data_IF_141472208490
#
_entry.id   IF_141472208490
#
_cell.length_a   1.000
_cell.length_b   1.000
_cell.length_c   1.000
_cell.angle_alpha   90.00
_cell.angle_beta   90.00
_cell.angle_gamma   90.00
#
_symmetry.space_group_name_H-M   'P 1'
#
loop_
_entity.id
_entity.type
_entity.pdbx_description
1 polymer ?
#
# COMPACT_ATOMS: atom_id res chain seq x y z
N UNK A 1 -53.20 25.37 -1.38
CA UNK A 1 -52.46 25.65 -2.19
C UNK A 1 -52.84 25.25 -3.80
N UNK A 2 -52.16 26.15 -4.46
CA UNK A 2 -52.69 26.24 -5.84
C UNK A 2 -51.86 24.82 -6.61
N UNK A 3 -52.62 23.99 -7.67
CA UNK A 3 -52.02 22.49 -8.06
C UNK A 3 -50.53 22.56 -8.39
N UNK A 4 -50.00 23.71 -8.92
CA UNK A 4 -48.95 24.24 -9.65
C UNK A 4 -47.49 24.52 -8.60
N UNK A 5 -48.42 24.77 -7.15
CA UNK A 5 -47.36 24.49 -5.70
C UNK A 5 -47.18 23.45 -5.66
N UNK A 6 -47.80 22.17 -5.42
CA UNK A 6 -47.51 20.86 -4.72
C UNK A 6 -46.83 20.65 -5.66
N UNK A 7 -47.23 20.47 -6.87
CA UNK A 7 -45.77 20.06 -7.95
C UNK A 7 -44.80 20.73 -8.34
N UNK A 8 -44.59 21.39 -8.15
CA UNK A 8 -42.83 22.49 -7.36
C UNK A 8 -42.43 21.45 -6.30
N UNK A 9 -43.32 22.04 -4.88
CA UNK A 9 -42.90 21.06 -3.83
C UNK A 9 -42.39 19.40 -4.12
N UNK A 10 -42.96 18.82 -4.79
CA UNK A 10 -42.73 17.50 -5.44
C UNK A 10 -41.47 17.59 -5.63
N UNK A 11 -41.25 18.18 -6.87
CA UNK A 11 -40.03 17.81 -7.63
C UNK A 11 -38.80 18.42 -6.95
N UNK A 12 -38.98 19.68 -6.00
CA UNK A 12 -37.72 20.49 -4.90
C UNK A 12 -37.98 19.79 -4.02
N UNK A 13 -38.72 18.50 -3.67
CA UNK A 13 -38.46 17.76 -2.57
C UNK A 13 -37.91 16.57 -3.21
N UNK A 14 -38.41 15.99 -4.48
CA UNK A 14 -37.11 14.56 -5.27
C UNK A 14 -35.83 15.29 -5.35
N UNK A 15 -35.60 16.51 -5.93
CA UNK A 15 -34.24 16.71 -6.01
C UNK A 15 -33.45 17.04 -4.84
N UNK A 16 -34.03 17.58 -3.40
CA UNK A 16 -33.20 17.57 -2.25
C UNK A 16 -33.07 16.14 -1.79
N UNK A 17 -34.16 15.38 -1.96
CA UNK A 17 -33.86 13.74 -1.12
C UNK A 17 -32.61 12.88 -2.55
N UNK A 18 -32.59 13.55 -3.57
CA UNK A 18 -31.42 13.00 -4.61
C UNK A 18 -30.15 13.18 -4.23
N UNK A 19 -30.09 14.95 -3.53
CA UNK A 19 -29.03 15.20 -3.50
C UNK A 19 -28.08 15.07 -1.89
N UNK A 20 -29.47 14.73 -1.13
CA UNK A 20 -28.81 14.23 -0.16
C UNK A 20 -28.52 12.28 -0.03
N UNK A 21 -29.05 11.40 -0.72
CA UNK A 21 -28.76 10.41 -1.04
C UNK A 21 -27.06 10.39 -1.60
N UNK A 22 -27.11 11.37 -3.19
CA UNK A 22 -25.84 11.42 -3.89
C UNK A 22 -24.88 11.89 -2.41
N UNK A 23 -24.76 12.51 -1.68
CA UNK A 23 -24.19 13.40 -0.74
C UNK A 23 -23.28 12.13 0.62
N UNK A 24 -24.25 11.52 0.72
CA UNK A 24 -23.95 10.19 1.75
C UNK A 24 -23.44 8.99 0.74
N UNK A 25 -23.96 9.04 -0.37
CA UNK A 25 -23.47 8.03 -0.95
C UNK A 25 -21.92 8.24 -1.39
N UNK A 26 -21.12 9.49 -1.70
CA UNK A 26 -19.99 9.87 -2.19
C UNK A 26 -19.58 10.13 -0.98
N UNK A 27 -19.74 10.22 0.50
CA UNK A 27 -19.21 10.74 1.17
C UNK A 27 -18.65 9.05 2.07
N UNK A 28 -19.50 8.24 1.78
CA UNK A 28 -19.51 6.44 1.85
C UNK A 28 -18.22 6.20 0.82
N UNK A 29 -18.49 6.57 0.00
CA UNK A 29 -17.38 6.00 -1.14
C UNK A 29 -15.69 6.64 -0.87
N UNK A 30 -16.13 8.16 -0.56
CA UNK A 30 -14.74 8.61 0.00
C UNK A 30 -13.92 7.49 0.95
N UNK A 31 -14.70 7.18 2.48
CA UNK A 31 -14.27 6.20 3.65
C UNK A 31 -13.71 5.25 3.37
N UNK A 32 -14.55 4.40 1.67
CA UNK A 32 -13.74 3.06 1.73
C UNK A 32 -12.64 3.12 0.74
N UNK A 33 -12.32 4.23 -0.12
CA UNK A 33 -11.00 4.16 -0.83
C UNK A 33 -9.81 3.79 0.22
N UNK A 34 -9.48 3.01 0.64
CA UNK A 34 -8.19 2.75 0.81
C UNK A 34 -7.04 2.85 -0.40
N UNK A 35 -6.23 4.20 -0.02
CA UNK A 35 -5.28 4.44 -0.68
C UNK A 35 -3.98 3.18 -0.66
N UNK A 36 -3.58 3.18 -1.68
CA UNK A 36 -2.66 1.68 -1.70
C UNK A 36 -1.37 2.83 -1.83
N UNK A 37 -0.26 2.40 -0.59
CA UNK A 37 1.10 3.29 -0.53
C UNK A 37 2.15 2.29 -0.34
N UNK A 38 3.50 2.40 -0.77
CA UNK A 38 4.16 1.77 -0.52
C UNK A 38 5.17 2.40 0.47
N UNK A 39 6.00 2.10 1.50
CA UNK A 39 6.70 2.39 2.71
C UNK A 39 7.68 3.64 2.19
N UNK A 40 8.25 3.91 1.22
CA UNK A 40 9.09 4.88 0.44
C UNK A 40 8.21 5.93 0.20
N UNK A 41 6.83 5.94 -0.27
CA UNK A 41 5.73 6.71 -0.37
C UNK A 41 5.44 7.59 0.73
N UNK A 42 5.23 6.83 1.54
CA UNK A 42 4.89 7.30 3.14
C UNK A 42 6.08 8.02 3.92
N UNK A 43 7.28 7.68 3.54
CA UNK A 43 8.40 8.49 4.01
C UNK A 43 8.54 9.47 3.24
N UNK A 44 8.15 9.87 1.80
CA UNK A 44 8.11 11.02 1.18
C UNK A 44 6.92 12.36 1.57
N UNK A 45 6.43 11.86 2.34
CA UNK A 45 5.15 12.45 3.08
C UNK A 45 3.83 12.14 1.59
N UNK A 46 3.82 11.66 0.62
CA UNK A 46 2.80 11.39 -0.15
C UNK A 46 1.42 10.48 0.66
N UNK A 47 1.78 10.05 1.81
CA UNK A 47 0.23 9.63 2.30
C UNK A 47 -0.52 10.41 2.60
N UNK A 48 -1.70 9.90 2.70
CA UNK A 48 -2.80 10.66 3.14
C UNK A 48 -3.22 11.12 4.97
N UNK A 49 -2.68 12.15 5.32
CA UNK A 49 -2.61 12.99 6.24
C UNK A 49 -4.28 13.08 6.93
N UNK A 50 -4.18 12.20 8.68
CA UNK A 50 -5.23 11.90 9.46
C UNK A 50 -6.51 11.01 8.55
N UNK A 51 -6.20 10.16 7.18
CA UNK A 51 -7.09 9.11 6.92
C UNK A 51 -6.38 7.97 6.87
N UNK A 52 -7.19 6.83 6.82
CA UNK A 52 -6.58 5.48 6.82
C UNK A 52 -6.23 4.75 5.54
N UNK A 53 -5.34 4.21 5.16
CA UNK A 53 -4.88 3.79 3.88
C UNK A 53 -4.07 2.77 4.16
N UNK A 54 -4.00 2.33 2.84
CA UNK A 54 -3.25 1.00 2.97
C UNK A 54 -1.40 0.57 2.74
N UNK A 55 -0.16 -0.02 3.49
CA UNK A 55 1.15 -0.14 3.20
C UNK A 55 1.22 -1.54 2.67
N UNK A 56 1.35 -1.32 1.52
CA UNK A 56 2.27 -3.05 1.12
C UNK A 56 3.34 -2.93 1.07
N UNK A 57 3.97 -3.89 0.82
CA UNK A 57 5.66 -4.33 1.48
C UNK A 57 6.04 -5.61 1.70
N UNK A 58 7.09 -5.73 2.38
CA UNK A 58 7.57 -7.19 3.17
C UNK A 58 7.82 -6.77 4.26
N UNK A 59 7.56 -7.98 5.48
CA UNK A 59 7.88 -7.73 6.99
C UNK A 59 9.21 -7.80 6.73
N UNK A 60 10.12 -6.99 7.69
CA UNK A 60 11.34 -7.13 7.96
C UNK A 60 11.84 -8.21 8.83
N UNK A 61 12.74 -9.09 8.26
CA UNK A 61 13.62 -9.87 9.11
C UNK A 61 13.48 -10.12 10.31
N UNK A 62 13.02 -10.27 11.11
CA UNK A 62 13.04 -10.53 12.89
C UNK A 62 12.76 -8.93 13.74
N UNK A 63 12.07 -8.76 12.68
CA UNK A 63 11.51 -7.07 13.42
C UNK A 63 10.32 -7.42 13.74
N UNK A 64 9.81 -8.61 14.00
CA UNK A 64 8.59 -9.39 14.56
C UNK A 64 8.42 -9.21 16.23
N UNK A 65 8.13 -8.28 16.55
CA UNK A 65 7.65 -8.40 18.45
C UNK A 65 6.37 -8.68 18.92
N UNK A 66 6.09 -9.45 19.52
CA UNK A 66 4.40 -9.78 20.23
C UNK A 66 5.37 -9.12 21.54
N UNK A 67 4.08 -8.47 22.52
CA UNK A 67 3.61 -7.88 23.65
C UNK A 67 2.12 -8.44 24.03
N UNK A 68 2.07 -9.04 24.75
CA UNK A 68 0.66 -9.20 24.81
C UNK A 68 -0.06 -9.53 23.51
N UNK A 69 -1.57 -8.49 23.51
CA UNK A 69 -2.38 -8.58 22.22
C UNK A 69 -1.81 -7.92 21.07
N UNK A 70 -0.78 -6.94 21.49
CA UNK A 70 -0.31 -5.55 20.62
C UNK A 70 1.19 -6.35 19.87
N UNK A 71 1.27 -6.66 18.69
CA UNK A 71 2.38 -6.97 17.44
C UNK A 71 2.95 -6.00 17.03
N UNK A 72 4.46 -5.61 17.07
CA UNK A 72 5.11 -4.98 16.43
C UNK A 72 5.98 -5.25 15.56
N UNK A 73 6.23 -4.40 14.30
CA UNK A 73 6.79 -5.39 13.56
C UNK A 73 7.42 -3.95 12.49
N UNK A 74 8.33 -4.36 11.49
CA UNK A 74 8.46 -3.71 10.31
C UNK A 74 7.98 -3.64 8.57
N UNK A 75 7.68 -2.81 8.24
CA UNK A 75 7.38 -2.87 7.19
C UNK A 75 8.14 -2.45 6.14
N UNK A 76 9.05 -3.01 4.81
CA UNK A 76 9.77 -2.33 4.19
C UNK A 76 9.36 -2.52 2.82
N UNK A 77 9.87 -1.86 1.57
CA UNK A 77 9.75 -1.92 0.00
C UNK A 77 11.58 -2.50 -0.25
N UNK A 78 12.53 -2.35 0.69
CA UNK A 78 13.84 -2.81 0.27
C UNK A 78 14.08 -1.53 1.03
N UNK A 79 13.98 -0.23 0.07
CA UNK A 79 14.76 1.01 0.22
C UNK A 79 14.16 1.89 1.67
N UNK A 80 13.19 1.82 2.28
CA UNK A 80 12.31 2.57 3.25
C UNK A 80 12.02 1.42 4.12
N UNK A 81 11.61 1.77 5.50
CA UNK A 81 11.45 1.04 6.63
C UNK A 81 10.09 2.21 7.87
N UNK A 82 9.04 1.18 7.69
CA UNK A 82 8.11 2.29 8.50
C UNK A 82 7.84 0.86 9.77
N UNK A 83 7.24 1.37 10.81
CA UNK A 83 7.47 0.86 12.26
C UNK A 83 6.04 0.76 12.02
N UNK A 84 5.44 -0.29 12.43
CA UNK A 84 3.97 -0.85 12.38
C UNK A 84 3.91 -1.44 13.89
N UNK A 85 2.66 -0.96 14.73
CA UNK A 85 1.89 -1.36 15.26
C UNK A 85 0.33 -1.69 15.55
N UNK A 86 0.25 -3.14 15.58
CA UNK A 86 -1.10 -3.51 15.33
C UNK A 86 -1.85 -4.86 16.69
N UNK A 87 -2.83 -4.19 16.92
CA UNK A 87 -3.40 -5.12 18.52
C UNK A 87 -4.67 -5.59 17.79
N UNK A 88 -4.36 -7.35 17.83
CA UNK A 88 -5.10 -8.31 17.61
C UNK A 88 -4.57 -9.76 17.15
N UNK A 89 -5.41 -10.50 16.33
CA UNK A 89 -5.05 -11.41 15.90
C UNK A 89 -4.37 -11.20 14.25
N UNK A 90 -3.01 -12.10 14.33
CA UNK A 90 -2.56 -12.30 12.79
C UNK A 90 -2.72 -12.99 11.84
N UNK A 91 -2.75 -13.24 10.80
CA UNK A 91 -3.76 -13.89 10.16
C UNK A 91 -2.38 -15.30 9.82
N UNK A 92 -2.89 -16.43 9.71
CA UNK A 92 -1.78 -17.70 10.11
C UNK A 92 -0.80 -17.49 8.38
N UNK A 93 -0.53 -17.00 7.80
CA UNK A 93 0.20 -16.77 6.97
C UNK A 93 0.73 -15.82 7.24
N UNK A 94 0.85 -14.61 7.66
CA UNK A 94 2.29 -13.80 8.31
C UNK A 94 2.90 -14.09 9.07
N UNK A 95 3.87 -14.02 8.04
CA UNK A 95 5.59 -13.98 8.45
C UNK A 95 6.57 -13.21 8.06
N UNK A 96 8.20 -13.32 8.89
CA UNK A 96 9.03 -12.83 8.42
C UNK A 96 9.34 -12.88 7.17
N UNK A 97 9.79 -12.10 6.18
CA UNK A 97 10.24 -11.87 5.14
C UNK A 97 9.55 -11.93 4.10
N UNK A 98 8.11 -11.96 4.35
CA UNK A 98 6.60 -12.23 3.41
C UNK A 98 6.22 -11.03 3.24
N UNK A 99 5.30 -10.99 1.89
CA UNK A 99 4.52 -9.83 1.77
C UNK A 99 3.39 -9.80 2.26
N UNK A 100 3.04 -8.48 2.74
CA UNK A 100 1.97 -7.76 3.81
C UNK A 100 1.15 -6.76 2.89
N UNK A 101 -0.14 -6.81 3.51
CA UNK A 101 -0.27 -5.68 3.34
C UNK A 101 -1.44 -5.22 5.00
N UNK A 102 -0.41 -3.74 5.11
CA UNK A 102 -1.76 -3.20 6.05
C UNK A 102 -2.56 -2.34 5.98
N UNK A 103 -4.07 -2.21 7.18
CA UNK A 103 -4.59 -1.05 6.93
C UNK A 103 -4.57 -0.49 8.08
N UNK A 104 -4.40 1.07 8.14
CA UNK A 104 -4.55 1.86 9.46
C UNK A 104 -3.83 2.97 9.30
N UNK A 105 -3.94 3.96 9.80
CA UNK A 105 -3.38 5.42 10.18
C UNK A 105 -2.06 5.63 10.40
N UNK A 106 -1.11 6.60 9.58
CA UNK A 106 0.02 7.08 10.21
C UNK A 106 -0.35 7.91 11.52
N UNK A 107 0.87 7.23 12.92
CA UNK A 107 0.56 8.21 13.96
C UNK A 107 1.37 9.67 13.57
N UNK A 108 1.37 10.62 14.60
CA UNK A 108 2.64 11.73 15.13
C UNK A 108 3.77 11.34 15.11
N UNK A 109 3.86 10.30 16.03
CA UNK A 109 5.23 9.18 16.19
C UNK A 109 5.57 8.75 15.22
N UNK A 110 5.48 8.99 13.67
CA UNK A 110 5.72 8.08 12.81
C UNK A 110 5.77 6.36 12.95
N UNK A 111 4.52 5.87 13.83
CA UNK A 111 4.44 4.57 14.25
C UNK A 111 3.15 4.30 13.06
N UNK A 112 2.92 3.67 12.36
CA UNK A 112 1.80 3.05 11.63
C UNK A 112 1.11 2.08 12.90
N UNK A 113 -0.27 2.71 13.01
CA UNK A 113 -1.12 1.91 14.12
C UNK A 113 -2.10 1.05 12.85
N UNK A 114 -1.91 -0.04 13.00
CA UNK A 114 -3.00 -0.71 11.80
C UNK A 114 -4.09 -1.47 12.55
N UNK A 115 -4.92 -1.28 11.66
CA UNK A 115 -6.55 -1.73 12.26
C UNK A 115 -7.04 -2.98 11.58
N UNK A 116 -6.06 -3.12 10.08
CA UNK A 116 -6.16 -4.40 9.88
C UNK A 116 -4.67 -4.60 8.90
N UNK A 117 -4.51 -6.04 9.36
CA UNK A 117 -3.34 -6.90 8.47
C UNK A 117 -3.71 -7.99 7.61
N UNK A 118 -3.38 -8.24 6.54
CA UNK A 118 -3.55 -8.99 5.03
C UNK A 118 -1.75 -9.45 4.63
N UNK A 119 -1.98 -11.07 5.40
CA UNK A 119 -0.75 -11.57 4.52
C UNK A 119 -1.21 -12.40 3.39
N UNK A 120 -0.50 -11.68 2.26
CA UNK A 120 -0.83 -12.45 0.60
C UNK A 120 -0.16 -14.02 1.08
N UNK A 121 -0.90 -14.83 0.05
CA UNK A 121 0.33 -15.93 -0.46
C UNK A 121 0.93 -15.92 -1.69
N UNK A 122 1.40 -15.43 -2.06
CA UNK A 122 2.08 -14.87 -2.77
C UNK A 122 4.09 -15.54 -2.27
N UNK A 123 4.37 -16.58 -3.21
CA UNK A 123 5.61 -17.00 -2.72
C UNK A 123 6.59 -15.94 -3.24
N UNK A 124 6.10 -15.10 -4.34
CA UNK A 124 7.22 -14.29 -5.28
C UNK A 124 6.86 -12.91 -5.19
N UNK A 125 6.30 -12.20 -3.76
CA UNK A 125 6.07 -11.16 -4.18
C UNK A 125 7.04 -10.26 -3.94
N UNK A 126 7.88 -9.41 -5.11
CA UNK A 126 8.64 -8.99 -5.47
C UNK A 126 7.88 -7.20 -5.48
N UNK A 127 8.63 -6.12 -4.44
CA UNK A 127 8.33 -4.96 -5.14
C UNK A 127 8.97 -4.58 -6.83
N UNK A 128 7.52 -3.99 -7.07
CA UNK A 128 7.73 -3.31 -8.54
C UNK A 128 9.62 -2.91 -8.88
N UNK A 129 9.76 -2.23 -7.82
CA UNK A 129 11.30 -1.49 -7.88
C UNK A 129 12.61 -2.70 -7.68
N UNK A 130 12.21 -3.33 -6.93
CA UNK A 130 13.36 -4.28 -6.92
C UNK A 130 13.42 -5.19 -7.52
N UNK A 131 12.04 -5.96 -8.45
CA UNK A 131 12.31 -6.33 -9.65
C UNK A 131 12.87 -5.68 -10.89
N UNK A 132 12.39 -4.35 -10.72
CA UNK A 132 13.41 -3.06 -12.23
C UNK A 132 14.98 -3.15 -11.89
N UNK A 133 15.06 -3.03 -10.25
CA UNK A 133 16.65 -3.74 -9.91
C UNK A 133 17.67 -4.66 -10.27
N UNK A 134 16.78 -6.05 -9.99
CA UNK A 134 17.16 -7.16 -10.32
C UNK A 134 17.31 -7.21 -11.85
N UNK A 135 16.69 -6.79 -13.17
CA UNK A 135 16.55 -6.54 -14.49
C UNK A 135 17.97 -5.53 -14.81
N UNK A 136 18.35 -4.69 -14.23
CA UNK A 136 18.72 -3.95 -14.36
C UNK A 136 20.51 -4.66 -14.18
N UNK A 137 20.40 -5.18 -12.99
CA UNK A 137 21.63 -5.77 -12.23
C UNK A 137 22.00 -7.08 -13.50
N UNK A 138 20.77 -8.06 -13.50
CA UNK A 138 21.11 -9.21 -14.71
C UNK A 138 21.67 -8.56 -15.97
N UNK A 139 21.11 -7.21 -16.84
CA UNK A 139 21.60 -6.70 -17.81
C UNK A 139 23.09 -6.04 -17.72
N UNK A 140 23.65 -5.74 -16.82
CA UNK A 140 24.87 -5.10 -16.17
C UNK A 140 25.54 -6.03 -16.50
N UNK A 141 25.39 -7.69 -15.94
CA UNK A 141 25.78 -8.67 -15.73
C UNK A 141 25.68 -9.56 -17.40
N UNK A 142 25.11 -9.79 -18.04
CA UNK A 142 24.93 -9.90 -19.12
C UNK A 142 26.08 -9.32 -19.96
N UNK A 143 25.90 -7.78 -19.75
CA UNK A 143 26.38 -6.62 -20.93
C UNK A 143 27.95 -7.11 -20.52
N UNK A 144 28.35 -7.44 -19.35
CA UNK A 144 29.95 -7.59 -18.76
C UNK A 144 30.48 -8.94 -18.96
N UNK A 145 29.66 -10.18 -19.40
CA UNK A 145 30.36 -11.56 -19.72
C UNK A 145 30.01 -11.33 -21.03
N UNK A 146 29.64 -10.79 -21.87
CA UNK A 146 29.62 -10.66 -23.57
C UNK A 146 30.71 -9.71 -24.07
N UNK A 147 31.76 -8.89 -23.01
CA UNK A 147 32.98 -8.06 -23.20
C UNK A 147 34.26 -8.76 -23.77
N UNK A 148 34.15 -10.14 -22.85
CA UNK A 148 35.55 -10.60 -23.06
C UNK A 148 35.57 -11.64 -24.58
N UNK A 149 34.40 -11.57 -25.24
CA UNK A 149 34.25 -12.86 -25.95
C UNK A 149 34.45 -11.91 -27.51
N UNK A 150 34.62 -10.42 -27.60
CA UNK A 150 34.91 -10.04 -28.91
C UNK A 150 36.23 -9.56 -28.72
N UNK A 151 36.99 -9.39 -27.42
CA UNK A 151 38.31 -9.12 -27.81
C UNK A 151 39.07 -10.12 -28.20
N UNK A 152 38.53 -11.28 -28.14
CA UNK A 152 39.79 -12.45 -28.79
C UNK A 152 38.97 -12.77 -30.15
N UNK A 153 37.97 -12.61 -30.44
CA UNK A 153 37.90 -12.73 -31.96
C UNK A 153 38.76 -11.40 -33.16
N UNK A 154 39.66 -10.35 -32.52
CA UNK A 154 39.94 -9.22 -33.37
C UNK A 154 41.56 -9.83 -32.96
N UNK A 155 42.07 -10.61 -32.43
CA UNK A 155 43.48 -11.25 -32.07
C UNK A 155 44.06 -12.37 -32.89
N UNK A 156 43.59 -12.47 -34.29
CA UNK A 156 43.99 -13.77 -35.26
C UNK A 156 44.36 -13.20 -36.40
N UNK A 157 45.90 -13.47 -36.45
CA UNK A 157 46.87 -12.58 -37.70
C UNK A 157 46.21 -13.42 -38.58
#
# INVERSE_FOLDING_TARGET
>A
MKPRQKRIALIAGGLASLAIAAGLALNALDSNIALYVTPSEVVAGKSPQGKAFRIGGLVKEGSVKRTDMTVRFVMTDLAKEIPVAYTGILPDLFRDGKGAVVQGRLGGDGVFAATEVLAKHDENYMPPEAAAALKQAQTNQNAADAKPAIDQAQKKP
#
